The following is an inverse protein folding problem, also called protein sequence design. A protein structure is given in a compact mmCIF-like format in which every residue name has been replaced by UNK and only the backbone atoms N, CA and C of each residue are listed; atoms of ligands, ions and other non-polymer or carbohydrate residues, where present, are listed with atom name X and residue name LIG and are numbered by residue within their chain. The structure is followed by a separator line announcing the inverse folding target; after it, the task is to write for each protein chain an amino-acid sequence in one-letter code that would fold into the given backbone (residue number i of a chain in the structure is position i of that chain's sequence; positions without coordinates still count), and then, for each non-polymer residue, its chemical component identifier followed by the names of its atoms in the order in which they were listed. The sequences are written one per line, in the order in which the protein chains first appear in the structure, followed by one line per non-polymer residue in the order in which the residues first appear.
data_IF_075899263511
#
_entry.id   IF_075899263511
#
_cell.length_a   1.000
_cell.length_b   1.000
_cell.length_c   1.000
_cell.angle_alpha   90.00
_cell.angle_beta   90.00
_cell.angle_gamma   90.00
#
_symmetry.space_group_name_H-M   'P 1'
#
loop_
_entity.id
_entity.type
_entity.pdbx_description
1 polymer ?
#
# COMPACT_ATOMS: atom_id res chain seq x y z
N UNK A 1 15.89 -24.45 -38.87
CA UNK A 1 15.86 -22.63 -39.66
C UNK A 1 16.19 -21.93 -38.92
N UNK A 2 17.76 -21.61 -39.06
CA UNK A 2 18.78 -20.77 -39.06
C UNK A 2 18.02 -19.18 -37.71
N UNK A 3 18.86 -20.12 -36.53
CA UNK A 3 19.24 -18.99 -35.47
C UNK A 3 20.31 -19.53 -35.55
N UNK A 4 21.31 -18.82 -36.27
CA UNK A 4 22.74 -18.88 -36.32
C UNK A 4 23.03 -16.59 -35.47
N UNK A 5 23.69 -17.24 -34.40
CA UNK A 5 24.56 -16.01 -33.13
C UNK A 5 24.74 -15.49 -33.86
N UNK A 6 23.96 -14.11 -34.21
CA UNK A 6 25.63 -12.98 -34.90
C UNK A 6 26.04 -12.69 -33.23
N UNK A 7 27.59 -13.39 -33.65
CA UNK A 7 28.44 -13.11 -32.78
C UNK A 7 29.46 -11.71 -33.84
N UNK A 8 29.07 -10.84 -33.43
CA UNK A 8 29.13 -9.96 -34.05
C UNK A 8 30.15 -9.06 -33.48
N UNK A 9 31.44 -8.18 -33.97
CA UNK A 9 32.12 -6.81 -34.18
C UNK A 9 32.02 -6.08 -33.81
N UNK A 10 32.78 -5.04 -32.54
CA UNK A 10 32.30 -3.83 -32.67
C UNK A 10 31.87 -2.58 -33.89
N UNK A 11 31.37 -2.29 -34.27
CA UNK A 11 31.16 -1.07 -35.33
C UNK A 11 30.58 0.64 -34.75
N UNK A 12 31.53 1.44 -34.09
CA UNK A 12 31.11 2.32 -33.74
C UNK A 12 30.22 3.46 -34.62
N UNK A 13 30.07 3.61 -36.00
CA UNK A 13 28.63 4.46 -36.59
C UNK A 13 28.12 3.27 -37.19
N UNK A 14 28.55 1.98 -37.61
CA UNK A 14 27.46 0.78 -38.17
C UNK A 14 26.94 0.43 -37.18
N UNK A 15 26.68 1.14 -35.71
CA UNK A 15 25.73 0.48 -34.80
C UNK A 15 24.49 0.97 -34.79
N UNK A 16 24.20 2.57 -35.22
CA UNK A 16 23.33 3.25 -35.11
C UNK A 16 21.95 2.73 -36.33
N UNK A 17 22.70 2.97 -37.20
CA UNK A 17 21.96 2.37 -38.34
C UNK A 17 21.24 0.60 -38.13
N UNK A 18 22.41 0.12 -37.52
CA UNK A 18 21.43 -1.25 -37.49
C UNK A 18 21.27 -1.48 -36.21
N UNK A 19 20.96 -0.50 -35.28
CA UNK A 19 19.55 -0.66 -33.96
C UNK A 19 18.14 0.15 -34.61
N UNK A 20 18.41 0.83 -35.56
CA UNK A 20 17.06 1.52 -36.25
C UNK A 20 16.46 0.52 -37.32
N UNK A 21 16.95 0.23 -37.89
CA UNK A 21 16.64 -1.32 -38.68
C UNK A 21 16.09 -2.21 -37.52
N UNK A 22 16.83 -3.03 -37.34
CA UNK A 22 16.70 -3.72 -36.07
C UNK A 22 15.16 -3.56 -35.08
N UNK A 23 15.15 -2.14 -34.69
CA UNK A 23 13.79 -1.43 -33.88
C UNK A 23 12.69 -1.81 -34.98
N UNK A 24 12.84 -1.45 -35.92
CA UNK A 24 11.74 -0.97 -37.06
C UNK A 24 11.06 -2.32 -37.30
N UNK A 25 11.93 -3.52 -37.81
CA UNK A 25 11.88 -4.59 -37.94
C UNK A 25 10.74 -5.33 -36.80
N UNK A 26 11.47 -5.54 -35.69
CA UNK A 26 10.94 -6.10 -34.51
C UNK A 26 9.59 -5.32 -34.18
N UNK A 27 9.37 -3.88 -33.99
CA UNK A 27 7.83 -3.28 -33.89
C UNK A 27 6.90 -3.89 -35.19
N UNK A 28 7.27 -4.39 -36.42
CA UNK A 28 6.55 -4.94 -37.21
C UNK A 28 6.84 -6.43 -36.47
N UNK A 29 7.30 -7.26 -36.75
CA UNK A 29 6.84 -8.41 -36.78
C UNK A 29 6.98 -8.97 -34.95
N UNK A 30 7.51 -8.35 -34.06
CA UNK A 30 7.45 -9.20 -32.73
C UNK A 30 6.08 -8.13 -31.85
N UNK A 31 5.24 -9.37 -31.84
CA UNK A 31 4.01 -9.15 -30.65
C UNK A 31 4.58 -8.31 -29.52
N UNK A 32 5.76 -8.27 -28.56
CA UNK A 32 6.24 -8.08 -27.44
C UNK A 32 6.68 -6.74 -27.70
N UNK A 33 6.89 -6.37 -28.91
CA UNK A 33 7.25 -4.92 -29.37
C UNK A 33 6.27 -3.77 -29.47
N UNK A 34 4.87 -4.62 -29.56
CA UNK A 34 3.60 -3.71 -29.80
C UNK A 34 2.78 -3.65 -28.56
N UNK A 35 3.40 -3.34 -27.82
CA UNK A 35 3.06 -3.16 -26.00
C UNK A 35 2.86 -2.05 -25.92
N UNK A 36 2.07 -1.39 -25.16
CA UNK A 36 1.87 0.28 -25.05
C UNK A 36 0.82 -0.10 -23.62
N UNK A 37 1.29 1.28 -22.66
CA UNK A 37 0.21 1.70 -21.70
C UNK A 37 -0.75 2.64 -22.64
N UNK A 38 -1.64 3.14 -21.53
CA UNK A 38 -3.08 3.70 -21.92
C UNK A 38 -2.51 5.29 -22.58
N UNK A 39 -1.70 5.58 -21.55
CA UNK A 39 -1.04 6.74 -21.90
C UNK A 39 -0.30 7.09 -23.49
N UNK A 40 -0.23 5.61 -24.29
CA UNK A 40 0.36 5.94 -25.66
C UNK A 40 2.29 5.26 -25.21
N UNK A 41 2.64 5.55 -23.93
CA UNK A 41 4.10 5.26 -24.20
C UNK A 41 4.21 3.86 -24.06
N UNK A 42 5.71 3.31 -25.40
CA UNK A 42 6.03 2.32 -25.95
C UNK A 42 6.60 1.17 -24.38
N UNK A 43 5.86 0.40 -24.48
CA UNK A 43 6.68 -0.90 -22.95
C UNK A 43 8.11 -1.27 -23.27
N UNK A 44 9.46 -1.41 -22.89
CA UNK A 44 10.03 -1.55 -23.22
C UNK A 44 10.69 -3.34 -22.85
N UNK A 45 10.53 -4.17 -24.03
CA UNK A 45 10.28 -5.63 -23.23
C UNK A 45 11.50 -6.30 -22.77
N UNK A 46 12.55 -5.56 -22.48
CA UNK A 46 14.13 -5.37 -21.76
C UNK A 46 14.06 -4.93 -20.19
N UNK A 47 13.16 -4.03 -19.85
CA UNK A 47 13.49 -3.50 -18.60
C UNK A 47 11.92 -3.09 -17.93
N UNK A 48 10.68 -3.16 -19.02
CA UNK A 48 9.70 -2.76 -18.60
C UNK A 48 8.99 -1.30 -18.24
N UNK A 49 10.10 -0.21 -18.56
CA UNK A 49 10.17 1.23 -18.84
C UNK A 49 9.32 1.52 -19.70
N UNK A 50 8.43 2.47 -19.61
CA UNK A 50 7.75 3.00 -20.81
C UNK A 50 8.53 4.03 -21.07
N UNK A 51 8.33 4.06 -22.03
CA UNK A 51 9.30 5.56 -23.41
C UNK A 51 7.94 5.91 -24.42
N UNK A 52 8.31 7.00 -23.89
CA UNK A 52 7.01 8.00 -24.64
C UNK A 52 6.90 7.81 -25.95
N UNK A 53 6.02 7.11 -26.76
CA UNK A 53 5.71 6.84 -28.01
C UNK A 53 5.02 8.78 -28.76
N UNK A 54 5.86 9.48 -30.08
CA UNK A 54 5.62 9.82 -30.49
C UNK A 54 3.84 9.77 -30.98
N UNK A 55 3.01 10.53 -31.13
CA UNK A 55 1.74 10.17 -31.10
C UNK A 55 1.43 9.97 -32.57
N UNK A 56 1.63 8.36 -32.88
CA UNK A 56 0.79 7.43 -33.83
C UNK A 56 2.06 7.36 -34.70
N UNK A 57 2.96 8.46 -35.13
CA UNK A 57 4.29 8.55 -36.00
C UNK A 57 5.03 7.01 -35.68
N UNK A 58 5.15 5.92 -36.25
CA UNK A 58 6.16 5.30 -36.70
C UNK A 58 7.42 5.63 -36.29
N UNK A 59 8.08 6.65 -37.07
CA UNK A 59 9.26 6.93 -36.91
C UNK A 59 9.77 7.68 -35.91
N UNK A 60 9.28 8.67 -35.34
CA UNK A 60 8.97 9.19 -34.14
C UNK A 60 9.19 7.73 -32.96
N UNK A 61 8.02 6.89 -33.23
CA UNK A 61 8.45 5.87 -31.68
C UNK A 61 9.76 5.16 -32.01
N UNK A 62 10.16 4.71 -33.01
CA UNK A 62 11.37 4.20 -33.44
C UNK A 62 12.21 4.99 -33.17
N UNK A 63 12.56 5.84 -33.27
CA UNK A 63 13.80 6.91 -32.41
C UNK A 63 13.78 7.39 -30.93
N UNK A 64 12.65 6.85 -30.47
CA UNK A 64 12.57 7.05 -29.21
C UNK A 64 12.95 6.17 -28.87
N UNK A 65 12.52 4.72 -29.43
CA UNK A 65 12.97 3.51 -28.97
C UNK A 65 14.62 3.23 -29.31
N UNK A 66 15.35 3.95 -29.91
CA UNK A 66 16.09 3.82 -30.64
C UNK A 66 17.29 4.56 -29.35
N UNK A 67 16.68 5.72 -29.12
CA UNK A 67 17.70 6.62 -28.11
C UNK A 67 17.75 5.91 -26.79
N UNK A 68 16.56 5.41 -25.91
CA UNK A 68 16.02 4.44 -25.16
C UNK A 68 16.91 2.95 -24.73
N UNK A 69 17.07 2.42 -26.14
CA UNK A 69 17.81 0.99 -26.19
C UNK A 69 19.25 1.56 -26.26
N UNK A 70 19.67 2.50 -26.89
CA UNK A 70 21.47 2.96 -27.23
C UNK A 70 21.65 3.92 -26.00
N UNK A 71 21.25 4.35 -24.89
CA UNK A 71 21.66 4.98 -23.57
C UNK A 71 21.10 5.07 -22.20
N UNK A 72 19.78 4.66 -22.46
CA UNK A 72 18.89 3.94 -20.72
C UNK A 72 18.95 2.81 -20.62
N UNK A 73 18.92 1.72 -21.47
CA UNK A 73 18.23 0.36 -21.33
C UNK A 73 19.19 -0.17 -21.04
N UNK A 74 19.73 -0.08 -19.48
CA UNK A 74 20.89 -0.73 -19.21
C UNK A 74 20.73 -2.71 -19.72
N UNK A 75 19.49 -3.03 -19.38
CA UNK A 75 19.68 -4.79 -19.86
C UNK A 75 20.18 -5.19 -21.10
N UNK A 76 19.22 -4.29 -22.14
CA UNK A 76 19.78 -4.21 -23.60
C UNK A 76 21.87 -3.62 -23.72
N UNK A 77 21.92 -2.96 -23.47
CA UNK A 77 23.41 -2.19 -23.16
C UNK A 77 24.21 -3.37 -23.35
N UNK A 78 23.63 -3.90 -21.55
CA UNK A 78 24.70 -5.12 -21.62
C UNK A 78 25.42 -6.18 -22.32
N UNK A 79 24.52 -6.07 -23.58
CA UNK A 79 24.85 -7.39 -24.58
C UNK A 79 23.60 -8.87 -24.80
N UNK A 80 22.91 -8.80 -23.59
CA UNK A 80 22.31 -9.99 -22.70
C UNK A 80 21.34 -9.97 -21.99
N UNK A 81 20.58 -8.72 -22.59
CA UNK A 81 18.86 -8.59 -22.15
C UNK A 81 18.42 -9.57 -23.16
N UNK A 82 17.80 -10.60 -22.05
CA UNK A 82 17.05 -11.68 -22.31
C UNK A 82 15.82 -10.60 -22.47
N UNK A 83 14.70 -10.93 -23.21
CA UNK A 83 13.43 -10.16 -23.04
C UNK A 83 12.86 -10.59 -21.66
N UNK A 84 12.00 -10.12 -21.16
CA UNK A 84 11.41 -10.37 -19.66
C UNK A 84 10.14 -11.02 -20.64
N UNK A 85 9.59 -12.17 -19.52
CA UNK A 85 9.19 -13.00 -19.80
C UNK A 85 7.47 -12.79 -20.67
N UNK A 86 6.76 -12.82 -21.79
CA UNK A 86 5.57 -12.40 -22.37
C UNK A 86 4.73 -11.49 -21.21
N UNK A 87 4.23 -12.38 -20.51
CA UNK A 87 3.58 -12.34 -18.81
C UNK A 87 3.45 -11.14 -18.21
N UNK A 88 4.74 -10.81 -18.00
CA UNK A 88 5.42 -9.53 -17.77
C UNK A 88 5.28 -8.41 -18.31
N UNK A 89 5.76 -8.54 -19.65
CA UNK A 89 5.64 -7.73 -20.72
C UNK A 89 4.65 -6.98 -20.75
N UNK A 90 3.06 -8.13 -21.03
CA UNK A 90 2.05 -7.51 -21.03
C UNK A 90 1.44 -7.05 -20.09
N UNK A 91 1.69 -7.47 -18.89
CA UNK A 91 1.10 -6.64 -17.59
C UNK A 91 1.56 -5.59 -17.10
N UNK A 92 2.70 -4.84 -18.11
CA UNK A 92 3.98 -3.64 -17.41
C UNK A 92 2.83 -2.75 -18.29
N UNK A 93 2.20 -2.54 -19.24
CA UNK A 93 1.24 -1.26 -19.50
C UNK A 93 0.53 -0.79 -18.25
N UNK A 94 -0.18 -1.74 -17.64
CA UNK A 94 -0.92 -1.91 -16.90
C UNK A 94 -0.19 -0.91 -15.85
N UNK A 95 1.43 -0.65 -15.33
CA UNK A 95 1.98 -0.46 -14.12
C UNK A 95 2.85 0.95 -14.70
N UNK A 96 2.88 0.81 -16.12
CA UNK A 96 3.64 2.01 -16.69
C UNK A 96 2.37 3.40 -16.48
N UNK A 97 0.87 3.10 -16.65
CA UNK A 97 0.33 4.48 -16.07
C UNK A 97 0.40 4.74 -15.06
N UNK A 98 0.70 3.75 -14.26
CA UNK A 98 0.36 4.46 -12.75
C UNK A 98 0.60 5.75 -12.07
N UNK A 99 1.60 6.64 -12.74
CA UNK A 99 1.76 8.16 -12.37
C UNK A 99 0.52 9.04 -12.87
N UNK A 100 -0.14 8.64 -13.85
CA UNK A 100 -1.39 8.92 -14.43
C UNK A 100 -2.35 8.44 -13.74
N UNK A 101 -2.67 6.92 -13.17
CA UNK A 101 -3.43 6.61 -12.43
C UNK A 101 -3.74 7.16 -10.94
N UNK A 102 -2.55 7.69 -10.68
CA UNK A 102 -2.60 8.27 -8.51
C UNK A 102 -3.21 9.60 -9.09
N UNK A 103 -3.17 10.34 -10.52
CA UNK A 103 -3.38 11.90 -10.73
C UNK A 103 -5.28 12.10 -11.28
N UNK A 104 -5.21 10.69 -11.84
CA UNK A 104 -6.96 10.87 -12.64
C UNK A 104 -7.63 10.26 -12.26
N UNK A 105 -7.37 8.94 -11.76
CA UNK A 105 -8.28 7.80 -10.95
C UNK A 105 -8.82 8.02 -9.33
N UNK A 106 -9.82 8.14 -9.36
CA UNK A 106 -10.53 8.43 -8.03
C UNK A 106 -9.72 7.37 -6.78
N UNK A 107 -9.81 6.00 -7.61
CA UNK A 107 -9.78 4.75 -6.46
C UNK A 107 -8.46 4.63 -5.85
N UNK A 108 -7.51 5.46 -7.18
CA UNK A 108 -6.20 4.99 -6.68
C UNK A 108 -5.50 6.55 -5.71
N UNK A 109 -6.58 7.78 -5.77
CA UNK A 109 -6.55 8.77 -4.72
C UNK A 109 -6.37 8.79 -3.50
N UNK A 110 -6.59 7.70 -3.18
CA UNK A 110 -7.04 7.36 -1.23
C UNK A 110 -6.14 7.02 -0.49
N UNK A 111 -5.91 8.05 0.49
CA UNK A 111 -4.87 8.21 1.53
C UNK A 111 -5.63 8.21 2.70
N UNK A 112 -4.68 7.62 3.73
CA UNK A 112 -4.99 8.32 5.36
C UNK A 112 -4.23 9.35 5.93
N UNK A 113 -5.10 9.85 6.75
CA UNK A 113 -3.81 11.32 7.31
C UNK A 113 -2.77 10.81 7.72
N UNK A 114 -2.34 9.19 7.88
CA UNK A 114 -0.71 9.30 7.93
C UNK A 114 -0.06 9.11 6.82
N UNK A 115 -0.73 9.78 5.78
CA UNK A 115 0.47 9.32 4.14
C UNK A 115 -0.17 8.01 3.68
N UNK A 116 -0.91 7.40 4.34
CA UNK A 116 -0.91 5.61 3.76
C UNK A 116 -1.74 5.73 2.77
N UNK A 117 -1.09 4.94 1.84
CA UNK A 117 -2.02 4.50 0.63
C UNK A 117 -2.97 3.48 0.66
N UNK A 118 -3.90 2.93 -0.18
CA UNK A 118 -4.86 2.02 -0.10
C UNK A 118 -4.83 1.72 -1.27
N UNK A 119 -4.34 0.04 -1.97
CA UNK A 119 -4.59 -0.36 -3.12
C UNK A 119 -5.89 -0.56 -3.34
N UNK A 120 -6.52 -0.05 -4.55
CA UNK A 120 -7.25 -0.41 -5.41
C UNK A 120 -7.87 -1.69 -5.57
N UNK A 121 -6.72 -2.68 -5.77
CA UNK A 121 -6.79 -3.35 -5.95
C UNK A 121 -7.46 -5.23 -4.76
N UNK A 122 -6.69 -4.74 -4.03
CA UNK A 122 -6.81 -5.32 -2.66
C UNK A 122 -7.02 -5.05 -1.09
N UNK A 123 -7.15 -3.61 -1.41
CA UNK A 123 -7.86 -2.55 -0.18
C UNK A 123 -6.63 -3.37 1.14
N UNK A 124 -5.95 -2.86 0.62
CA UNK A 124 -4.90 -2.82 1.80
C UNK A 124 -3.93 -1.68 1.99
N UNK A 125 -3.52 -1.51 3.36
CA UNK A 125 -2.95 -0.64 2.96
C UNK A 125 -1.47 -0.46 2.76
N UNK A 126 -0.89 0.79 2.34
CA UNK A 126 0.77 0.30 2.14
C UNK A 126 1.48 1.50 2.87
N UNK A 127 2.42 1.68 3.60
CA UNK A 127 3.07 2.60 4.29
C UNK A 127 4.02 3.27 3.16
N UNK A 128 4.36 4.51 3.54
CA UNK A 128 5.62 5.03 3.08
C UNK A 128 5.43 5.37 1.32
N UNK A 129 4.21 5.83 1.38
CA UNK A 129 3.71 6.12 -0.17
C UNK A 129 3.86 7.50 0.20
N UNK A 130 4.31 8.71 -0.71
CA UNK A 130 4.47 9.68 -0.41
C UNK A 130 4.64 10.91 -1.80
N UNK A 131 2.93 11.87 -1.79
CA UNK A 131 3.13 12.64 -3.34
C UNK A 131 3.17 13.90 -2.63
N UNK A 132 4.01 14.90 -2.97
CA UNK A 132 4.30 16.31 -3.25
C UNK A 132 4.17 16.75 -4.44
N UNK A 133 3.08 17.91 -3.88
CA UNK A 133 2.69 18.75 -4.94
C UNK A 133 1.46 17.91 -5.83
N UNK A 134 1.29 17.30 -5.25
CA UNK A 134 -0.14 16.01 -6.55
C UNK A 134 0.84 14.85 -7.38
N UNK A 135 2.06 14.85 -7.57
CA UNK A 135 3.18 13.81 -7.84
C UNK A 135 3.34 13.32 -7.36
N UNK A 136 3.44 11.63 -7.52
CA UNK A 136 4.36 10.90 -6.41
C UNK A 136 5.93 10.58 -7.12
N UNK A 137 6.68 10.72 -6.38
CA UNK A 137 8.46 10.59 -6.67
C UNK A 137 8.99 9.16 -7.19
N UNK A 138 9.80 9.26 -7.47
CA UNK A 138 10.37 7.90 -8.23
C UNK A 138 10.42 6.51 -6.98
N UNK A 139 10.40 6.79 -6.06
CA UNK A 139 10.70 6.16 -4.79
C UNK A 139 9.43 5.92 -4.55
N UNK A 140 8.29 6.53 -4.55
CA UNK A 140 7.21 5.96 -4.43
C UNK A 140 6.46 5.22 -5.36
N UNK A 141 6.93 5.67 -6.48
CA UNK A 141 6.30 4.70 -7.82
C UNK A 141 6.64 3.29 -7.71
N UNK A 142 8.33 3.70 -7.35
CA UNK A 142 9.13 1.83 -7.01
C UNK A 142 8.33 1.37 -5.96
N UNK A 143 7.65 1.54 -5.27
CA UNK A 143 7.26 0.84 -4.15
C UNK A 143 5.86 0.40 -4.25
N UNK A 144 5.27 1.41 -5.45
CA UNK A 144 3.76 0.67 -5.88
C UNK A 144 3.68 0.15 -6.50
N UNK A 145 4.67 -0.20 -7.25
CA UNK A 145 4.88 -1.26 -8.82
C UNK A 145 5.50 -2.11 -7.88
N UNK A 146 6.13 -2.03 -6.95
CA UNK A 146 6.91 -3.76 -6.24
C UNK A 146 5.30 -4.38 -5.50
N UNK A 147 4.61 -3.22 -4.48
CA UNK A 147 3.13 -4.31 -4.05
C UNK A 147 2.19 -4.62 -5.07
N UNK A 148 1.90 -3.79 -6.02
CA UNK A 148 1.38 -4.04 -7.55
C UNK A 148 1.43 -5.52 -8.01
N UNK A 149 2.86 -5.99 -8.24
CA UNK A 149 3.78 -7.09 -8.95
C UNK A 149 3.79 -8.44 -7.76
N UNK A 150 3.19 -7.77 -6.81
CA UNK A 150 2.60 -9.19 -5.67
C UNK A 150 1.31 -9.13 -5.42
N UNK A 151 0.55 -8.32 -5.38
CA UNK A 151 -0.64 -8.43 -5.36
C UNK A 151 -1.18 -9.25 -6.10
N UNK A 152 -1.97 -10.87 -5.43
CA UNK A 152 -3.03 -11.30 -6.21
C UNK A 152 -4.12 -10.69 -6.49
N UNK A 153 -5.00 -9.70 -6.22
CA UNK A 153 -5.87 -9.25 -6.86
C UNK A 153 -5.76 -8.39 -7.97
N UNK A 154 -4.37 -7.56 -8.07
CA UNK A 154 -3.91 -6.14 -9.07
C UNK A 154 -3.52 -7.34 -10.08
N UNK A 155 -2.60 -8.57 -10.02
CA UNK A 155 -2.32 -9.87 -11.10
C UNK A 155 -3.89 -10.29 -11.66
N UNK A 156 -4.89 -10.48 -10.84
CA UNK A 156 -6.07 -11.33 -11.44
C UNK A 156 -6.93 -9.86 -12.31
N UNK A 157 -6.81 -8.90 -11.93
CA UNK A 157 -6.95 -7.80 -12.82
C UNK A 157 -8.05 -7.36 -12.46
N UNK A 158 -8.80 -7.17 -10.40
CA UNK A 158 -9.59 -6.76 -9.90
C UNK A 158 -9.12 -5.22 -9.79
N UNK A 159 -9.79 -4.47 -9.87
CA UNK A 159 -9.70 -2.97 -9.23
C UNK A 159 -10.94 -2.85 -8.53
N UNK A 160 -11.44 -1.94 -7.53
CA UNK A 160 -12.17 -1.94 -6.99
C UNK A 160 -12.44 -0.25 -7.26
N UNK A 161 -13.74 0.01 -7.02
CA UNK A 161 -14.25 1.14 -7.33
C UNK A 161 -14.05 2.36 -6.12
N UNK A 162 -13.73 3.41 -5.90
CA UNK A 162 -13.31 4.69 -5.52
C UNK A 162 -14.06 4.45 -3.96
N UNK A 163 -15.48 4.08 -3.63
CA UNK A 163 -16.14 4.00 -2.86
C UNK A 163 -15.53 2.57 -1.89
N UNK A 164 -15.79 1.67 -2.41
CA UNK A 164 -15.24 0.52 -1.69
C UNK A 164 -13.82 0.61 -1.05
N UNK A 165 -12.91 1.12 -1.83
CA UNK A 165 -11.58 1.61 -1.45
C UNK A 165 -11.32 2.68 0.04
N UNK A 166 -12.36 3.84 -0.48
CA UNK A 166 -13.15 4.80 0.96
C UNK A 166 -13.27 3.90 2.16
N UNK A 167 -14.35 3.26 1.77
CA UNK A 167 -14.93 1.92 2.88
C UNK A 167 -13.42 1.52 3.52
N UNK A 168 -12.74 0.83 2.62
CA UNK A 168 -11.61 -0.14 3.62
C UNK A 168 -10.84 1.63 4.26
N UNK A 169 -10.11 1.99 3.76
CA UNK A 169 -9.74 3.36 4.60
C UNK A 169 -10.18 3.62 5.56
N UNK A 170 -11.48 3.81 6.05
CA UNK A 170 -12.44 3.98 6.37
C UNK A 170 -12.03 3.34 7.95
N UNK A 171 -12.58 1.87 7.26
CA UNK A 171 -12.67 0.62 8.45
C UNK A 171 -11.38 0.16 8.82
N UNK A 172 -10.00 1.30 8.26
CA UNK A 172 -8.94 0.66 8.39
C UNK A 172 -8.37 2.02 10.08
N UNK A 173 -8.46 3.22 9.19
CA UNK A 173 -8.34 3.97 10.54
C UNK A 173 -9.03 3.84 11.71
N UNK A 174 -10.55 3.10 11.44
CA UNK A 174 -11.84 2.84 12.93
C UNK A 174 -10.34 1.74 13.56
N UNK A 175 -10.35 0.67 12.94
CA UNK A 175 -9.46 -0.14 13.65
C UNK A 175 -8.48 0.21 14.43
N UNK A 176 -7.54 1.23 13.77
CA UNK A 176 -6.39 1.83 15.28
C UNK A 176 -7.09 2.42 15.58
N UNK A 177 -7.98 3.09 15.63
CA UNK A 177 -8.59 3.91 16.80
C UNK A 177 -8.92 3.29 17.99
N UNK A 178 -9.93 2.30 17.22
CA UNK A 178 -10.27 1.31 18.28
C UNK A 178 -9.37 0.71 19.08
N UNK A 179 -8.00 0.15 18.32
CA UNK A 179 -6.68 -0.94 18.90
C UNK A 179 -6.34 0.53 20.22
N UNK A 180 -6.34 1.52 19.83
CA UNK A 180 -5.65 2.62 21.09
C UNK A 180 -6.54 2.83 21.85
N UNK A 181 -7.99 2.87 22.00
CA UNK A 181 -8.67 2.85 22.97
C UNK A 181 -8.91 1.76 23.84
N UNK A 182 -8.88 0.32 22.81
CA UNK A 182 -8.94 -0.40 24.01
C UNK A 182 -7.51 -1.06 24.49
N UNK A 183 -6.21 -0.44 24.06
CA UNK A 183 -4.84 -1.02 24.59
C UNK A 183 -5.18 0.36 25.72
N UNK A 184 -5.62 1.24 25.89
CA UNK A 184 -5.78 2.53 26.77
C UNK A 184 -7.02 1.77 28.30
N UNK A 185 -7.72 0.89 27.88
CA UNK A 185 -8.43 0.58 28.31
C UNK A 185 -7.74 -0.92 29.43
N UNK A 186 -7.69 -1.71 28.95
CA UNK A 186 -6.75 -2.99 29.36
C UNK A 186 -6.01 -2.92 31.09
N UNK A 187 -6.01 -1.41 31.20
CA UNK A 187 -5.45 -1.02 32.38
C UNK A 187 -6.84 -1.39 33.57
N UNK A 188 -8.09 -1.58 33.31
CA UNK A 188 -9.10 -1.81 33.69
C UNK A 188 -9.38 -2.98 33.73
N UNK A 189 -10.33 -3.68 35.19
CA UNK A 189 -10.35 -5.01 35.26
C UNK A 189 -11.50 -5.71 34.23
N UNK A 190 -12.44 -4.85 33.99
CA UNK A 190 -13.09 -5.10 33.05
C UNK A 190 -12.73 -5.41 31.74
N UNK A 191 -11.79 -4.89 31.15
CA UNK A 191 -11.59 -5.04 29.86
C UNK A 191 -10.16 -6.43 30.03
N UNK A 192 -9.61 -6.68 31.20
CA UNK A 192 -8.99 -8.26 31.09
C UNK A 192 -9.22 -9.34 31.35
N UNK A 193 -10.93 -9.63 31.71
CA UNK A 193 -11.58 -10.79 32.41
C UNK A 193 -11.80 -11.43 30.71
N UNK A 194 -11.65 -13.21 31.32
CA UNK A 194 -11.50 -13.90 30.50
C UNK A 194 -12.18 -15.02 31.63
N UNK A 195 -12.94 -16.13 30.46
CA UNK A 195 -13.11 -17.37 31.24
C UNK A 195 -12.40 -18.06 31.85
N UNK A 196 -12.39 -19.49 32.56
CA UNK A 196 -11.93 -20.56 32.38
C UNK A 196 -11.02 -21.55 31.55
N UNK A 197 -11.49 -21.13 30.47
CA UNK A 197 -10.99 -21.71 29.16
C UNK A 197 -9.94 -20.28 28.46
N UNK A 198 -9.73 -19.11 29.08
CA UNK A 198 -8.94 -18.15 28.56
C UNK A 198 -9.54 -17.49 27.35
N UNK A 199 -11.24 -18.01 27.38
CA UNK A 199 -11.39 -16.59 26.60
C UNK A 199 -11.81 -15.52 26.96
N UNK A 200 -11.22 -14.48 26.16
CA UNK A 200 -11.92 -13.28 26.58
C UNK A 200 -13.40 -12.77 26.68
N UNK A 201 -14.10 -12.09 27.48
CA UNK A 201 -15.79 -11.69 27.40
C UNK A 201 -15.20 -10.70 26.98
N UNK A 202 -16.49 -10.16 25.95
CA UNK A 202 -16.57 -8.63 25.70
C UNK A 202 -17.31 -7.70 26.63
N UNK A 203 -16.58 -6.68 27.21
CA UNK A 203 -17.50 -6.02 28.37
C UNK A 203 -18.75 -5.48 27.80
N UNK A 204 -18.96 -5.47 26.48
CA UNK A 204 -20.29 -4.79 25.65
C UNK A 204 -21.92 -6.03 25.64
N UNK A 205 -21.50 -6.60 24.93
CA UNK A 205 -22.21 -7.79 24.67
C UNK A 205 -22.17 -9.20 26.17
N UNK A 206 -21.13 -9.05 26.83
CA UNK A 206 -21.15 -10.13 27.58
C UNK A 206 -20.92 -11.57 27.26
N UNK A 207 -20.55 -11.43 25.74
CA UNK A 207 -20.65 -13.05 24.85
C UNK A 207 -18.77 -13.51 25.24
N UNK A 208 -18.72 -14.66 25.16
CA UNK A 208 -17.22 -15.30 25.39
C UNK A 208 -16.81 -14.69 23.92
N UNK A 209 -15.65 -14.75 23.77
CA UNK A 209 -15.11 -14.40 22.37
C UNK A 209 -13.86 -15.59 22.20
N UNK A 210 -14.19 -16.62 21.69
CA UNK A 210 -13.20 -17.53 21.70
C UNK A 210 -12.25 -17.14 20.73
N UNK A 211 -11.82 -16.85 19.84
CA UNK A 211 -10.87 -16.23 18.81
C UNK A 211 -9.80 -15.21 19.79
N UNK A 212 -10.38 -15.05 21.00
CA UNK A 212 -9.58 -14.16 21.86
C UNK A 212 -9.11 -15.14 22.86
N UNK A 213 -8.26 -16.01 22.47
CA UNK A 213 -7.88 -16.64 23.97
C UNK A 213 -6.70 -16.17 24.21
N UNK A 214 -6.86 -16.30 25.60
CA UNK A 214 -5.53 -15.65 26.58
C UNK A 214 -4.69 -16.92 27.10
N UNK A 215 -3.71 -16.75 26.51
CA UNK A 215 -2.81 -18.06 27.42
C UNK A 215 -2.31 -17.46 28.92
N UNK A 216 -1.82 -18.87 29.54
CA UNK A 216 -1.71 -18.13 31.11
C UNK A 216 -0.83 -17.35 31.17
N UNK A 217 0.24 -16.74 30.37
CA UNK A 217 0.97 -15.49 30.16
C UNK A 217 0.47 -14.71 29.22
N UNK A 218 -0.57 -13.91 28.97
CA UNK A 218 -1.33 -12.85 28.32
C UNK A 218 -0.37 -11.91 27.55
N UNK A 219 -0.79 -12.30 25.94
CA UNK A 219 -0.06 -11.32 25.13
C UNK A 219 -1.05 -10.40 24.54
N UNK A 220 -1.68 -9.72 25.37
CA UNK A 220 -2.06 -8.82 25.60
C UNK A 220 -2.41 -7.83 24.49
N UNK A 221 -0.73 -7.48 23.49
CA UNK A 221 -1.16 -6.80 22.43
C UNK A 221 -1.68 -7.65 21.28
N UNK A 222 -1.51 -8.98 21.13
CA UNK A 222 -1.84 -9.75 20.17
C UNK A 222 -3.58 -10.29 20.27
N UNK A 223 -3.96 -9.99 21.54
CA UNK A 223 -5.55 -10.01 22.18
C UNK A 223 -6.20 -8.69 21.50
N UNK A 224 -5.67 -7.33 21.47
CA UNK A 224 -6.23 -6.70 20.95
C UNK A 224 -6.97 -6.34 19.74
N UNK A 225 -6.13 -7.24 18.66
CA UNK A 225 -6.55 -7.37 17.26
C UNK A 225 -7.47 -8.11 17.22
N UNK A 226 -8.04 -9.16 18.02
CA UNK A 226 -8.66 -10.21 17.97
C UNK A 226 -10.19 -9.65 18.94
N UNK A 227 -9.93 -8.78 19.84
CA UNK A 227 -11.10 -7.42 20.36
C UNK A 227 -11.59 -6.70 19.74
N UNK A 228 -10.36 -5.89 18.74
CA UNK A 228 -11.22 -5.02 18.02
C UNK A 228 -11.69 -5.82 16.73
N UNK A 229 -11.74 -6.62 16.02
CA UNK A 229 -12.21 -7.39 15.22
C UNK A 229 -13.69 -7.91 15.92
N UNK A 230 -13.57 -8.58 16.77
CA UNK A 230 -15.22 -8.68 17.14
C UNK A 230 -16.66 -7.56 17.80
N UNK A 231 -15.20 -6.54 17.67
CA UNK A 231 -16.25 -5.19 17.84
C UNK A 231 -16.91 -4.56 17.02
N UNK A 232 -16.01 -4.85 15.61
CA UNK A 232 -16.03 -3.92 14.66
C UNK A 232 -16.80 -4.83 13.40
N UNK A 233 -17.04 -6.41 13.83
CA UNK A 233 -16.67 -7.44 13.32
C UNK A 233 -18.60 -7.79 13.38
N UNK A 234 -19.42 -7.06 14.46
CA UNK A 234 -20.83 -7.30 14.80
C UNK A 234 -21.30 -7.37 16.53
N UNK A 235 -20.77 -6.74 17.12
CA UNK A 235 -21.20 -7.03 18.93
C UNK A 235 -22.35 -6.33 18.81
N UNK A 236 -23.31 -6.75 19.14
CA UNK A 236 -24.70 -6.45 19.10
C UNK A 236 -24.78 -5.31 19.89
N UNK A 237 -24.15 -5.22 21.09
CA UNK A 237 -24.35 -3.68 21.69
C UNK A 237 -23.07 -2.58 21.61
N UNK A 238 -21.68 -2.91 20.50
CA UNK A 238 -20.68 -2.11 20.46
C UNK A 238 -21.24 -1.17 19.83
N UNK A 239 -21.02 0.63 20.47
CA UNK A 239 -21.83 1.47 19.31
C UNK A 239 -22.93 2.11 19.30
N UNK A 240 -23.71 1.55 20.29
CA UNK A 240 -25.05 2.02 20.60
C UNK A 240 -25.01 3.04 21.82
N UNK A 241 -25.84 4.21 21.28
CA UNK A 241 -25.36 5.25 21.65
C UNK A 241 -26.08 5.65 23.21
N UNK A 242 -26.01 5.23 24.48
CA UNK A 242 -26.28 5.42 25.94
C UNK A 242 -25.92 3.59 26.37
N UNK A 243 -25.28 2.74 26.28
CA UNK A 243 -24.67 1.48 26.45
C UNK A 243 -23.98 1.98 27.62
N UNK A 244 -24.09 2.10 28.84
CA UNK A 244 -22.75 2.29 29.69
C UNK A 244 -22.11 1.07 29.81
N UNK A 245 -21.30 0.62 30.31
CA UNK A 245 -20.07 -0.98 30.53
C UNK A 245 -20.80 -0.80 32.26
N UNK A 246 -21.69 -1.38 32.75
CA UNK A 246 -22.21 -1.35 34.10
C UNK A 246 -20.64 -2.57 34.99
N UNK A 247 -20.09 -2.04 35.14
CA UNK A 247 -18.93 -2.74 36.22
C UNK A 247 -19.54 -4.05 36.97
N UNK A 248 -20.49 -3.36 37.46
CA UNK A 248 -21.21 -4.29 38.92
C UNK A 248 -21.89 -5.87 37.69
N UNK A 249 -22.78 -5.46 37.08
CA UNK A 249 -23.52 -6.58 36.07
C UNK A 249 -22.44 -7.30 35.38
N UNK A 250 -21.31 -7.20 35.27
CA UNK A 250 -20.36 -7.69 34.20
C UNK A 250 -19.76 -8.92 35.55
N UNK A 251 -19.42 -8.43 36.91
CA UNK A 251 -18.98 -9.05 37.47
C UNK A 251 -19.87 -10.15 38.18
N UNK A 252 -21.62 -9.43 38.26
CA UNK A 252 -22.83 -10.59 38.64
C UNK A 252 -23.19 -11.49 37.81
N UNK A 253 -22.59 -11.00 36.43
CA UNK A 253 -23.14 -12.17 35.40
C UNK A 253 -22.01 -13.39 35.24
N UNK A 254 -20.82 -12.84 35.81
CA UNK A 254 -19.65 -14.05 35.83
C UNK A 254 -19.57 -14.99 37.03
N UNK A 255 -19.93 -14.09 38.45
CA UNK A 255 -19.99 -14.37 39.64
C UNK A 255 -20.70 -15.94 40.09
N UNK A 256 -21.42 -16.01 39.25
CA UNK A 256 -22.37 -17.47 39.31
C UNK A 256 -21.79 -18.62 39.19
N UNK A 257 -21.10 -18.78 37.70
CA UNK A 257 -20.09 -19.43 36.84
C UNK A 257 -19.21 -20.30 37.54
N UNK A 258 -18.08 -19.71 37.99
CA UNK A 258 -16.39 -20.08 38.21
C UNK A 258 -15.88 -19.22 39.21
N UNK A 259 -16.08 -20.03 40.67
CA UNK A 259 -15.71 -19.19 42.04
C UNK A 259 -14.43 -20.06 41.79
N UNK A 260 -13.73 -20.79 40.97
CA UNK A 260 -12.69 -21.50 41.68
C UNK A 260 -11.06 -21.24 40.94
N UNK A 261 -10.92 -19.31 40.42
CA UNK A 261 -9.85 -19.07 39.73
C UNK A 261 -9.89 -17.56 39.45
N UNK A 262 -10.49 -16.53 39.86
CA UNK A 262 -10.09 -15.21 39.45
C UNK A 262 -8.98 -14.91 39.54
N UNK A 263 -7.76 -14.55 38.90
CA UNK A 263 -6.47 -14.61 38.77
C UNK A 263 -6.34 -13.21 37.78
N UNK A 264 -6.57 -11.86 38.78
CA UNK A 264 -6.92 -10.91 38.64
C UNK A 264 -4.91 -10.25 38.12
N UNK A 265 -4.48 -11.00 36.99
CA UNK A 265 -3.34 -10.72 36.62
C UNK A 265 -2.49 -9.20 36.86
N UNK A 266 -1.71 -8.73 37.58
CA UNK A 266 -1.01 -7.83 38.15
C UNK A 266 -1.11 -6.71 36.53
N UNK A 267 -1.45 -5.30 36.11
CA UNK A 267 -1.43 -4.61 35.33
C UNK A 267 0.16 -5.16 34.66
N UNK A 268 -0.25 -5.03 33.31
CA UNK A 268 1.22 -4.97 32.35
C UNK A 268 1.82 -3.82 33.27
N UNK A 269 3.31 -4.06 32.75
CA UNK A 269 3.90 -2.47 33.11
C UNK A 269 4.03 -1.92 32.37
N UNK A 270 3.94 -0.74 32.84
CA UNK A 270 3.34 0.83 32.34
C UNK A 270 4.76 0.75 31.07
N UNK A 271 4.34 0.52 29.69
CA UNK A 271 5.42 0.88 28.98
C UNK A 271 5.60 2.65 28.96
N UNK A 272 6.46 3.02 29.65
CA UNK A 272 6.39 4.15 29.43
C UNK A 272 6.83 4.72 28.21
N UNK A 273 6.11 5.43 27.28
CA UNK A 273 6.27 5.96 25.88
C UNK A 273 7.45 6.56 26.42
N UNK A 274 8.61 6.53 26.27
CA UNK A 274 9.66 6.95 26.07
C UNK A 274 9.56 8.39 25.58
N UNK A 275 9.13 9.33 26.35
CA UNK A 275 9.37 11.19 25.59
C UNK A 275 10.55 11.12 25.15
N UNK A 276 10.94 10.71 23.58
CA UNK A 276 12.41 11.51 23.42
C UNK A 276 11.94 12.44 23.50
N UNK A 277 12.85 12.49 24.32
CA UNK A 277 13.07 14.61 23.88
C UNK A 277 14.02 14.61 23.42
N UNK A 278 13.37 14.98 21.40
CA UNK A 278 13.85 15.66 20.69
C UNK A 278 14.30 16.61 21.24
N UNK A 279 15.12 17.23 20.78
CA UNK A 279 15.86 18.88 21.18
C UNK A 279 14.54 19.35 20.45
N UNK A 280 14.07 20.37 20.99
CA UNK A 280 13.59 21.33 20.04
C UNK A 280 14.21 22.01 19.67
N UNK A 281 13.94 22.30 18.12
CA UNK A 281 14.49 22.88 17.19
C UNK A 281 14.84 24.35 17.89
N UNK A 282 16.16 25.21 18.08
CA UNK A 282 16.18 26.67 18.80
C UNK A 282 15.17 27.16 17.41
N UNK A 283 14.26 27.77 17.14
CA UNK A 283 13.70 28.97 16.34
C UNK A 283 14.63 29.82 16.13
N UNK A 284 15.65 30.02 14.97
CA UNK A 284 16.64 31.41 14.55
C UNK A 284 15.64 31.75 13.59
N UNK A 285 15.30 33.20 14.67
CA UNK A 285 14.39 34.29 13.84
C UNK A 285 14.94 34.52 12.61
N UNK A 286 14.29 33.94 11.72
CA UNK A 286 14.35 34.37 10.20
C UNK A 286 12.92 35.46 9.71
N UNK A 287 13.57 36.99 9.66
CA UNK A 287 12.53 37.99 9.67
C UNK A 287 12.03 38.11 7.80
N UNK A 288 11.50 37.19 7.35
CA UNK A 288 10.84 37.30 5.92
C UNK A 288 9.67 36.55 5.55
N UNK A 289 8.64 37.02 6.06
CA UNK A 289 7.25 37.22 5.84
C UNK A 289 7.26 38.98 5.25
N UNK A 290 7.75 39.26 3.82
CA UNK A 290 7.30 39.84 2.91
C UNK A 290 5.70 39.78 2.49
N UNK A 291 4.88 40.78 2.85
CA UNK A 291 3.03 40.94 2.35
C UNK A 291 3.25 40.46 0.70
N UNK A 292 2.09 39.48 0.36
CA UNK A 292 1.46 39.15 -0.76
C UNK A 292 -0.13 39.48 -0.27
N UNK A 293 -0.76 40.51 -0.20
CA UNK A 293 -1.95 40.97 -0.97
C UNK A 293 -2.00 40.39 -2.30
N UNK A 294 -3.55 40.80 -3.16
CA UNK A 294 -3.38 40.48 -4.09
C UNK A 294 -4.08 38.78 -4.07
N UNK A 295 -5.48 38.87 -4.83
CA UNK A 295 -6.36 38.96 -5.12
C UNK A 295 -7.57 39.16 -4.90
N UNK A 296 -9.14 40.18 -4.94
CA UNK A 296 -10.35 40.40 -5.37
C UNK A 296 -10.39 40.42 -6.96
N UNK A 297 -11.43 39.83 -7.14
CA UNK A 297 -11.80 39.92 -9.17
C UNK A 297 -11.67 38.65 -9.77
N UNK A 298 -12.69 37.81 -9.62
CA UNK A 298 -13.75 37.37 -10.81
C UNK A 298 -15.05 36.73 -10.16
#
# INVERSE_FOLDING_TARGET
MATALLRERKPEDSSRDHLREYVRHRLETDGRWRQFSGSGAWICPFCLGAVPAGHGDPEALAVSVEAHLGTRCGPFRAGYGAQEPRRRIEAAPRLGDLPFLLVADPAWQIFDDAGGWYCPAGLERIEGVRIEDGRPDEATLSLLERHLQDCPHFRTGSIQQAEAVRAARDRGQRTLELLDRIRSQLHTRIWRYRTGAGEWVCPWCLERVPSVALAAKPDWCVATEGMAAHLLGGCSRFGREGVRIEEERILEAIGEEEAGGLDCLAPPPEVTRGRLDLPVPQDDDDPLFGALSWMDEL
#
